data_IF_388856161999
#
_entry.id   IF_388856161999
#
_cell.length_a   1.000
_cell.length_b   1.000
_cell.length_c   1.000
_cell.angle_alpha   90.00
_cell.angle_beta   90.00
_cell.angle_gamma   90.00
#
_symmetry.space_group_name_H-M   'P 1'
#
loop_
_entity.id
_entity.type
_entity.pdbx_description
1 polymer ?
#
# COMPACT_ATOMS: atom_id res chain seq x y z
N UNK A 1 48.48 -40.86 -20.35
CA UNK A 1 48.18 -40.90 -19.04
C UNK A 1 46.36 -41.43 -18.86
N UNK A 2 46.20 -42.36 -18.75
CA UNK A 2 44.66 -42.18 -18.20
C UNK A 2 43.96 -41.44 -17.19
N UNK A 3 43.06 -40.33 -17.26
CA UNK A 3 42.95 -39.47 -16.46
C UNK A 3 42.25 -40.70 -15.52
N UNK A 4 42.51 -40.49 -13.94
CA UNK A 4 41.98 -41.16 -12.81
C UNK A 4 40.67 -40.89 -13.06
N UNK A 5 39.23 -41.73 -13.36
CA UNK A 5 38.18 -40.98 -13.16
C UNK A 5 37.12 -41.16 -11.77
N UNK A 6 38.32 -41.59 -10.73
CA UNK A 6 37.96 -41.26 -9.07
C UNK A 6 38.42 -40.07 -9.03
N UNK A 7 39.47 -39.20 -9.53
CA UNK A 7 39.12 -37.66 -8.65
C UNK A 7 37.85 -37.08 -9.31
N UNK A 8 37.84 -37.63 -10.71
CA UNK A 8 36.50 -36.32 -11.24
C UNK A 8 35.02 -36.66 -10.35
N UNK A 9 34.99 -37.41 -9.84
CA UNK A 9 33.34 -37.83 -8.52
C UNK A 9 33.46 -36.79 -7.64
N UNK A 10 34.68 -36.84 -7.28
CA UNK A 10 34.93 -36.27 -5.58
C UNK A 10 34.42 -35.08 -5.91
N UNK A 11 34.88 -34.27 -6.83
CA UNK A 11 34.92 -32.58 -6.89
C UNK A 11 33.58 -32.65 -7.57
N UNK A 12 33.17 -32.95 -8.05
CA UNK A 12 31.53 -33.12 -8.66
C UNK A 12 30.36 -32.98 -7.59
N UNK A 13 30.76 -34.10 -6.22
CA UNK A 13 30.06 -34.09 -4.72
C UNK A 13 30.03 -32.86 -3.66
N UNK A 14 31.26 -32.29 -3.62
CA UNK A 14 31.60 -31.30 -3.11
C UNK A 14 30.58 -29.99 -3.60
N UNK A 15 30.31 -29.87 -4.88
CA UNK A 15 30.27 -28.02 -5.02
C UNK A 15 28.36 -28.59 -4.71
N UNK A 16 27.62 -29.65 -5.17
CA UNK A 16 26.26 -29.85 -5.30
C UNK A 16 25.91 -29.53 -3.67
N UNK A 17 26.88 -30.02 -2.54
CA UNK A 17 26.29 -29.93 -1.61
C UNK A 17 26.73 -28.58 -0.79
N UNK A 18 27.02 -27.51 -1.21
CA UNK A 18 27.97 -26.12 -0.79
C UNK A 18 26.37 -25.47 -1.33
N UNK A 19 25.46 -25.89 -2.59
CA UNK A 19 24.51 -25.08 -3.01
C UNK A 19 23.16 -25.68 -2.45
N UNK A 20 22.95 -26.42 -1.79
CA UNK A 20 21.92 -26.72 -1.28
C UNK A 20 21.54 -26.33 0.11
N UNK A 21 22.82 -25.56 0.69
CA UNK A 21 22.66 -25.01 1.98
C UNK A 21 22.44 -23.54 1.78
N UNK A 22 22.81 -23.03 1.05
CA UNK A 22 22.35 -21.37 0.85
C UNK A 22 21.35 -21.42 -0.02
N UNK A 23 20.54 -22.38 -0.27
CA UNK A 23 19.15 -21.78 -0.75
C UNK A 23 18.20 -22.23 0.20
N UNK A 24 18.54 -22.26 1.38
CA UNK A 24 17.49 -22.67 3.09
C UNK A 24 17.63 -21.93 3.62
N UNK A 25 18.41 -20.97 3.43
CA UNK A 25 18.35 -19.25 4.20
C UNK A 25 17.21 -18.77 3.66
N UNK A 26 16.05 -18.96 4.79
CA UNK A 26 14.84 -17.97 4.26
C UNK A 26 15.19 -16.09 4.64
N UNK A 27 14.60 -15.55 3.65
CA UNK A 27 14.25 -14.35 3.89
C UNK A 27 13.86 -13.80 5.30
N UNK A 28 13.87 -12.74 6.16
CA UNK A 28 13.10 -12.62 6.91
C UNK A 28 11.68 -11.99 6.92
N UNK A 29 10.71 -12.34 7.39
CA UNK A 29 9.46 -12.16 7.50
C UNK A 29 9.52 -10.66 6.83
N UNK A 30 8.53 -9.61 6.24
CA UNK A 30 8.55 -8.28 6.46
C UNK A 30 7.87 -7.84 7.48
N UNK A 31 8.46 -6.48 7.84
CA UNK A 31 7.47 -6.55 8.75
C UNK A 31 5.96 -5.90 9.48
N UNK A 32 5.16 -5.91 9.71
CA UNK A 32 4.02 -5.55 9.79
C UNK A 32 3.36 -4.07 9.33
N UNK A 33 3.20 -3.79 9.03
CA UNK A 33 2.65 -2.38 8.18
C UNK A 33 1.00 -1.97 8.33
N UNK A 34 0.73 -0.97 8.35
CA UNK A 34 -0.51 -0.82 8.28
C UNK A 34 -0.87 -0.15 7.02
N UNK A 35 -2.01 -0.59 6.46
CA UNK A 35 -2.71 0.16 5.28
C UNK A 35 -4.04 0.50 5.93
N UNK A 36 -3.70 2.07 4.81
CA UNK A 36 -5.11 2.76 5.34
C UNK A 36 -5.46 3.38 3.62
N UNK A 37 -7.11 3.02 4.02
CA UNK A 37 -7.59 2.46 2.71
C UNK A 37 -9.09 3.42 3.39
N UNK A 38 -9.09 4.72 2.60
CA UNK A 38 -9.93 5.70 2.55
C UNK A 38 -10.78 5.89 1.15
N UNK A 39 -12.30 5.86 1.50
CA UNK A 39 -13.48 5.77 0.79
C UNK A 39 -14.18 6.98 1.23
N UNK A 40 -14.57 8.30 -0.15
CA UNK A 40 -15.23 9.22 0.20
C UNK A 40 -16.01 9.28 -0.78
N UNK A 41 -17.94 9.66 -0.16
CA UNK A 41 -18.34 10.31 -0.90
C UNK A 41 -19.08 11.65 -0.97
N UNK A 42 -19.46 11.91 -1.84
CA UNK A 42 -19.58 13.42 -2.20
C UNK A 42 -20.74 13.93 -2.25
N UNK A 43 -20.94 15.18 -1.37
CA UNK A 43 -22.13 15.99 -1.37
C UNK A 43 -22.98 16.39 -2.82
N UNK A 44 -22.29 16.00 -4.19
CA UNK A 44 -22.56 16.67 -5.10
C UNK A 44 -21.35 15.61 -5.97
N UNK A 45 -22.10 14.36 -6.40
CA UNK A 45 -20.97 13.42 -6.81
C UNK A 45 -20.93 13.51 -8.33
N UNK A 46 -22.22 14.48 -9.19
CA UNK A 46 -21.97 15.15 -10.32
C UNK A 46 -20.94 16.07 -10.42
N UNK A 47 -20.68 16.95 -9.62
CA UNK A 47 -19.75 17.93 -9.68
C UNK A 47 -18.04 17.60 -9.98
N UNK A 48 -17.32 18.02 -11.21
CA UNK A 48 -16.36 17.50 -11.73
C UNK A 48 -15.28 18.09 -10.68
N UNK A 49 -15.52 19.91 -10.46
CA UNK A 49 -14.88 20.56 -9.57
C UNK A 49 -14.70 19.94 -8.51
N UNK A 50 -15.51 19.52 -7.56
CA UNK A 50 -15.75 19.06 -6.24
C UNK A 50 -14.66 17.98 -6.28
N UNK A 51 -15.09 17.18 -7.21
CA UNK A 51 -14.09 15.90 -7.32
C UNK A 51 -12.42 16.31 -7.16
N UNK A 52 -12.26 17.11 -8.40
CA UNK A 52 -11.10 17.61 -8.58
C UNK A 52 -10.09 18.11 -7.27
N UNK A 53 -10.49 19.01 -6.70
CA UNK A 53 -10.45 19.64 -5.38
C UNK A 53 -10.44 18.57 -4.32
N UNK A 54 -11.24 17.92 -4.54
CA UNK A 54 -10.69 16.93 -3.07
C UNK A 54 -9.62 15.86 -3.64
N UNK A 55 -9.45 15.09 -5.08
CA UNK A 55 -7.83 14.85 -5.40
C UNK A 55 -6.82 15.57 -5.15
N UNK A 56 -7.21 16.90 -5.29
CA UNK A 56 -5.73 18.24 -5.01
C UNK A 56 -5.41 18.04 -3.90
N UNK A 57 -6.40 18.36 -3.03
CA UNK A 57 -6.21 17.97 -1.44
C UNK A 57 -5.47 16.80 -0.88
N UNK A 58 -5.97 15.78 -1.42
CA UNK A 58 -5.77 14.32 -0.97
C UNK A 58 -4.16 14.72 -1.68
N UNK A 59 -3.32 14.89 -3.15
CA UNK A 59 -2.08 14.85 -3.25
C UNK A 59 -1.13 15.51 -2.35
N UNK A 60 -1.68 16.77 -2.02
CA UNK A 60 -1.10 17.51 -1.00
C UNK A 60 -0.89 16.77 0.56
N UNK A 61 -1.73 16.03 0.87
CA UNK A 61 -0.96 14.68 1.68
C UNK A 61 0.58 14.36 1.50
N UNK A 62 0.96 13.76 0.19
CA UNK A 62 1.74 13.22 -0.04
C UNK A 62 3.18 13.66 1.25
N UNK A 63 3.31 15.42 1.27
CA UNK A 63 4.22 16.09 2.00
C UNK A 63 4.61 15.38 3.74
N UNK A 64 3.42 14.96 3.73
CA UNK A 64 3.71 14.25 5.08
C UNK A 64 4.54 12.99 5.29
N UNK A 65 5.85 13.16 6.11
CA UNK A 65 6.89 12.41 5.78
C UNK A 65 6.53 10.59 5.98
N UNK A 66 5.51 10.77 7.12
CA UNK A 66 5.44 9.23 7.58
C UNK A 66 4.20 8.23 6.32
N UNK A 67 4.16 8.87 5.56
CA UNK A 67 3.07 8.71 4.54
C UNK A 67 3.89 7.59 3.49
N UNK A 68 3.89 6.15 2.96
CA UNK A 68 4.13 5.50 2.23
C UNK A 68 3.30 5.28 1.32
N UNK A 69 3.66 5.14 -0.04
CA UNK A 69 3.16 4.36 -1.14
C UNK A 69 1.25 4.98 -1.15
N UNK A 70 1.27 6.22 -1.00
CA UNK A 70 0.05 7.30 -1.28
C UNK A 70 -0.49 6.75 -2.77
N UNK A 71 -1.47 6.44 -2.82
CA UNK A 71 -2.33 6.08 -4.17
C UNK A 71 -4.17 6.80 -4.07
N UNK A 72 -4.45 7.59 -5.12
CA UNK A 72 -5.24 8.12 -5.35
C UNK A 72 -5.88 7.49 -6.21
N UNK A 73 -7.79 7.06 -6.32
CA UNK A 73 -7.99 6.70 -7.64
C UNK A 73 -10.17 7.09 -7.38
N UNK A 74 -10.33 6.70 -8.57
CA UNK A 74 -11.79 6.73 -8.84
C UNK A 74 -12.56 5.63 -8.98
N UNK A 75 -14.10 5.23 -8.35
CA UNK A 75 -14.12 3.62 -9.00
C UNK A 75 -13.79 3.36 -10.09
N UNK A 76 -13.51 1.88 -10.32
CA UNK A 76 -12.66 1.25 -11.82
C UNK A 76 -14.33 0.55 -12.33
N UNK A 77 -14.45 0.24 -13.79
CA UNK A 77 -15.31 -0.34 -14.31
C UNK A 77 -14.80 -1.63 -14.57
N UNK A 78 -14.70 -2.69 -13.70
CA UNK A 78 -14.61 -3.65 -13.24
C UNK A 78 -16.27 -4.62 -13.65
N UNK A 79 -16.13 -5.84 -13.73
CA UNK A 79 -17.46 -6.65 -13.83
C UNK A 79 -18.23 -6.35 -12.45
N UNK A 80 -19.68 -6.51 -12.69
CA UNK A 80 -20.83 -5.74 -11.65
C UNK A 80 -20.86 -7.18 -11.27
N UNK A 81 -20.55 -6.78 -9.48
CA UNK A 81 -21.14 -8.05 -8.75
C UNK A 81 -21.45 -8.22 -7.52
N UNK A 82 -22.40 -8.85 -6.65
CA UNK A 82 -22.56 -8.08 -5.34
C UNK A 82 -21.77 -7.73 -4.87
N UNK A 83 -20.54 -8.12 -4.59
CA UNK A 83 -19.53 -8.35 -3.53
C UNK A 83 -18.67 -6.69 -3.90
N UNK A 84 -19.05 -6.31 -5.11
CA UNK A 84 -18.19 -5.29 -5.88
C UNK A 84 -19.38 -3.71 -5.13
N UNK A 85 -18.38 -3.23 -4.47
CA UNK A 85 -19.11 -2.07 -4.18
C UNK A 85 -18.15 -0.43 -4.78
N UNK A 86 -18.93 -0.20 -5.29
CA UNK A 86 -18.33 1.24 -6.39
C UNK A 86 -19.06 2.59 -6.30
N UNK A 87 -19.67 2.76 -5.47
CA UNK A 87 -20.85 3.52 -5.01
C UNK A 87 -19.87 4.97 -4.63
N UNK A 88 -18.83 4.71 -3.94
CA UNK A 88 -17.81 6.05 -3.66
C UNK A 88 -17.13 6.82 -4.69
N UNK A 89 -16.88 8.27 -4.38
CA UNK A 89 -16.13 8.92 -5.55
C UNK A 89 -15.35 9.09 -6.13
N UNK A 90 -14.62 9.53 -4.73
CA UNK A 90 -12.87 9.16 -4.61
C UNK A 90 -12.41 8.08 -3.38
N UNK A 91 -11.12 7.24 -3.77
CA UNK A 91 -10.67 7.08 -2.56
C UNK A 91 -9.12 7.23 -2.49
N UNK A 92 -8.70 6.77 -1.36
CA UNK A 92 -6.96 7.10 -1.23
C UNK A 92 -6.76 5.96 -0.34
N UNK A 93 -5.49 5.05 -1.13
CA UNK A 93 -4.78 4.23 -0.24
C UNK A 93 -3.34 5.07 -0.04
N UNK A 94 -2.87 4.30 1.66
CA UNK A 94 -1.56 4.91 2.12
C UNK A 94 -1.31 3.39 3.16
N UNK A 95 0.10 3.44 2.96
CA UNK A 95 0.82 2.82 4.00
C UNK A 95 1.50 3.60 5.19
N UNK A 96 1.54 2.95 6.37
CA UNK A 96 2.71 3.39 7.34
C UNK A 96 3.43 2.14 7.92
N UNK A 97 4.36 2.62 8.70
CA UNK A 97 5.02 1.71 8.64
C UNK A 97 4.86 1.03 10.75
N UNK A 98 4.30 1.60 10.87
CA UNK A 98 3.67 1.08 12.28
C UNK A 98 2.81 2.27 12.61
N UNK A 99 1.81 1.66 14.08
CA UNK A 99 0.72 2.44 14.62
C UNK A 99 1.19 3.86 14.73
N UNK A 100 2.03 3.78 15.39
CA UNK A 100 2.45 5.10 15.46
C UNK A 100 2.91 6.48 14.53
N UNK A 101 3.01 5.86 13.40
CA UNK A 101 3.10 6.84 12.21
C UNK A 101 1.85 7.24 11.72
N UNK A 102 0.93 6.41 11.94
CA UNK A 102 -0.56 6.37 11.57
C UNK A 102 -0.90 7.87 12.36
N UNK A 103 -1.09 7.47 13.26
CA UNK A 103 -1.57 8.31 14.63
C UNK A 103 -0.24 9.94 14.13
N UNK A 104 0.82 9.99 13.54
CA UNK A 104 1.43 11.29 13.14
C UNK A 104 0.42 11.35 12.28
N UNK A 105 0.42 11.14 11.57
CA UNK A 105 -0.24 11.54 10.06
C UNK A 105 -1.75 11.69 10.81
N UNK A 106 -2.45 11.35 11.66
CA UNK A 106 -3.96 11.99 11.94
C UNK A 106 -3.91 13.09 12.45
N UNK A 107 -2.68 13.16 13.64
CA UNK A 107 -2.70 14.62 13.80
C UNK A 107 -2.09 15.80 13.37
N UNK A 108 -1.34 15.26 12.11
CA UNK A 108 -0.27 16.15 11.45
C UNK A 108 -1.13 17.61 10.89
N UNK A 109 -0.42 18.92 11.08
CA UNK A 109 -0.98 20.13 10.65
C UNK A 109 -1.72 20.00 9.04
N UNK A 110 -0.56 19.29 8.18
CA UNK A 110 -1.18 19.06 6.73
C UNK A 110 -2.26 18.59 6.92
N UNK A 111 -3.03 17.26 7.48
CA UNK A 111 -3.73 16.58 7.43
C UNK A 111 -5.12 17.50 8.01
N UNK A 112 -4.87 18.22 9.02
CA UNK A 112 -5.96 18.97 9.48
C UNK A 112 -6.34 19.78 8.58
N UNK A 113 -5.53 20.66 7.67
CA UNK A 113 -5.89 21.49 6.76
C UNK A 113 -6.28 20.63 5.48
N UNK A 114 -5.98 19.67 5.49
CA UNK A 114 -6.57 19.20 4.18
C UNK A 114 -8.46 19.01 4.93
N UNK A 115 -7.99 18.58 6.32
CA UNK A 115 -9.99 17.94 6.48
C UNK A 115 -10.68 19.64 6.71
N UNK A 116 -10.05 20.56 6.62
CA UNK A 116 -10.69 21.92 7.11
C UNK A 116 -10.88 22.42 5.68
N UNK A 117 -10.21 22.04 4.81
CA UNK A 117 -10.32 22.78 3.25
C UNK A 117 -11.23 22.24 2.69
N UNK A 118 -11.67 20.83 2.71
CA UNK A 118 -11.73 19.89 1.42
C UNK A 118 -13.41 19.27 1.95
N UNK A 119 -13.47 19.15 3.69
CA UNK A 119 -14.10 18.41 4.60
C UNK A 119 -15.71 18.90 4.20
N UNK A 120 -16.02 20.00 3.75
CA UNK A 120 -17.18 20.21 3.10
C UNK A 120 -17.49 19.47 1.70
N UNK A 121 -16.53 19.05 1.31
CA UNK A 121 -17.15 18.73 -0.16
C UNK A 121 -17.53 17.19 -0.29
N UNK A 122 -17.51 16.35 0.82
CA UNK A 122 -18.02 15.02 1.56
C UNK A 122 -18.92 14.99 2.53
N UNK A 123 -20.25 13.83 2.04
CA UNK A 123 -20.97 13.39 2.83
C UNK A 123 -21.03 12.41 4.02
N UNK A 124 -19.81 11.19 3.47
CA UNK A 124 -19.49 10.02 3.97
C UNK A 124 -17.96 10.04 3.79
N UNK A 125 -17.01 9.09 4.67
CA UNK A 125 -16.28 8.88 4.42
C UNK A 125 -15.82 7.59 5.45
N UNK A 126 -16.16 6.78 4.87
CA UNK A 126 -15.44 5.29 5.50
C UNK A 126 -13.82 5.23 5.75
N UNK A 127 -13.12 4.23 6.76
CA UNK A 127 -11.40 4.08 6.40
C UNK A 127 -11.66 2.61 7.07
N UNK A 128 -10.89 2.08 6.02
CA UNK A 128 -10.73 0.82 6.83
C UNK A 128 -8.87 0.68 6.80
N UNK A 129 -8.40 0.44 8.54
CA UNK A 129 -7.22 -0.01 8.33
C UNK A 129 -6.31 -1.29 9.15
N UNK A 130 -5.92 -1.84 8.18
CA UNK A 130 -5.63 -2.96 8.57
C UNK A 130 -3.85 -3.11 8.64
N UNK A 131 -4.08 -4.22 9.69
CA UNK A 131 -2.56 -4.77 9.79
C UNK A 131 -2.08 -5.72 9.24
N UNK A 132 -0.84 -5.82 8.27
CA UNK A 132 -0.34 -6.74 7.52
C UNK A 132 0.15 -8.31 8.31
N UNK A 133 -0.08 -9.16 8.18
CA UNK A 133 0.29 -10.77 8.87
C UNK A 133 1.39 -11.04 7.50
#
# INVERSE_FOLDING_TARGET
MPVNRRDVVKAVALGGAAMVSDGASAAPAPEARIVHHVFFWLKRPESTADKDQLIAGLRALAEIPVIRNLQIGVPASTEQRDVVDSSFDVSELMTFDNVADQKVYQDHPIHQDFVAKCGHLWRKVIVYDMLTV
#
